data_IF_629987341290
#
_entry.id   IF_629987341290
#
_cell.length_a   1.000
_cell.length_b   1.000
_cell.length_c   1.000
_cell.angle_alpha   90.00
_cell.angle_beta   90.00
_cell.angle_gamma   90.00
#
_symmetry.space_group_name_H-M   'P 1'
#
loop_
_entity.id
_entity.type
_entity.pdbx_description
1 polymer ?
#
# COMPACT_ATOMS: atom_id res chain seq x y z
N UNK A 1 20.06 73.21 -6.86
CA UNK A 1 18.30 73.44 -6.97
C UNK A 1 18.09 73.52 -8.42
N UNK A 2 17.09 73.60 -9.02
CA UNK A 2 15.98 72.34 -8.77
C UNK A 2 17.02 71.68 -9.77
N UNK A 3 16.33 70.69 -10.54
CA UNK A 3 14.64 69.25 -10.73
C UNK A 3 15.35 68.38 -10.64
N UNK A 4 13.92 67.44 -10.28
CA UNK A 4 13.69 66.30 -10.91
C UNK A 4 13.18 65.93 -11.68
N UNK A 5 13.04 64.59 -12.80
CA UNK A 5 12.20 64.15 -13.83
C UNK A 5 11.95 62.75 -13.23
N UNK A 6 11.21 61.87 -12.92
CA UNK A 6 10.74 60.12 -13.38
C UNK A 6 10.67 59.57 -14.61
N UNK A 7 11.29 59.18 -15.21
CA UNK A 7 9.75 58.17 -16.46
C UNK A 7 10.55 56.71 -15.76
N UNK A 8 8.85 56.35 -15.91
CA UNK A 8 8.81 54.93 -15.92
C UNK A 8 8.78 54.17 -16.83
N UNK A 9 9.36 52.62 -16.74
CA UNK A 9 9.38 51.83 -17.97
C UNK A 9 8.92 50.85 -17.10
N UNK A 10 8.06 50.02 -17.42
CA UNK A 10 7.90 48.10 -16.80
C UNK A 10 8.42 47.90 -17.97
N UNK A 11 9.33 46.94 -16.95
CA UNK A 11 10.31 45.74 -17.01
C UNK A 11 9.61 44.71 -16.91
N UNK A 12 9.21 43.71 -18.01
CA UNK A 12 9.31 42.52 -18.32
C UNK A 12 9.22 41.54 -17.11
N UNK A 13 7.74 41.25 -16.66
CA UNK A 13 7.52 39.93 -15.50
C UNK A 13 7.73 39.11 -16.22
N UNK A 14 8.72 38.15 -16.07
CA UNK A 14 9.29 36.96 -16.64
C UNK A 14 9.17 36.04 -15.52
N UNK A 15 8.39 35.96 -15.13
CA UNK A 15 7.46 34.69 -14.03
C UNK A 15 7.75 33.81 -15.30
N UNK A 16 9.39 32.82 -14.44
CA UNK A 16 9.79 31.94 -14.66
C UNK A 16 8.82 30.40 -14.42
N UNK A 17 8.04 30.25 -15.11
CA UNK A 17 6.90 29.26 -15.10
C UNK A 17 7.09 28.16 -13.94
N UNK A 18 6.26 28.15 -12.63
CA UNK A 18 6.18 27.02 -11.90
C UNK A 18 5.70 25.72 -12.30
N UNK A 19 6.35 24.97 -13.62
CA UNK A 19 5.81 23.72 -14.37
C UNK A 19 6.15 22.57 -13.48
N UNK A 20 5.32 22.48 -12.34
CA UNK A 20 5.61 21.53 -11.59
C UNK A 20 4.40 20.22 -12.12
N UNK A 21 5.73 19.37 -12.91
CA UNK A 21 5.63 18.22 -13.72
C UNK A 21 4.37 17.65 -12.76
N UNK A 22 3.41 17.24 -13.16
CA UNK A 22 2.40 16.58 -11.94
C UNK A 22 3.25 15.12 -11.62
N UNK A 23 3.68 14.63 -11.34
CA UNK A 23 4.61 13.17 -11.38
C UNK A 23 3.28 12.64 -10.83
N UNK A 24 3.00 11.75 -12.67
CA UNK A 24 1.65 10.99 -12.14
C UNK A 24 2.17 9.39 -11.63
N UNK A 25 1.20 9.70 -10.92
CA UNK A 25 1.35 8.57 -9.99
C UNK A 25 0.65 7.46 -9.95
N UNK A 26 0.88 6.42 -10.56
CA UNK A 26 0.38 4.71 -10.77
C UNK A 26 -0.13 4.13 -9.78
N UNK A 27 -1.58 3.54 -9.11
CA UNK A 27 -1.80 2.56 -8.13
C UNK A 27 -1.40 1.54 -8.53
N UNK A 28 -0.36 0.97 -7.75
CA UNK A 28 -0.22 -0.45 -7.47
C UNK A 28 -0.88 -1.44 -6.47
N UNK A 29 -1.90 -2.09 -6.97
CA UNK A 29 -2.36 -3.19 -5.90
C UNK A 29 -2.21 -4.49 -6.64
N UNK A 30 -1.91 -5.71 -5.40
CA UNK A 30 -1.31 -7.06 -5.42
C UNK A 30 -2.19 -7.62 -4.52
N UNK A 31 -3.10 -8.36 -4.78
CA UNK A 31 -3.60 -9.66 -3.91
C UNK A 31 -3.20 -10.68 -3.52
N UNK A 32 -2.72 -10.82 -2.47
CA UNK A 32 -2.05 -12.11 -2.22
C UNK A 32 -2.81 -13.12 -1.27
N UNK A 33 -3.04 -14.25 -2.03
CA UNK A 33 -4.35 -15.51 -1.87
C UNK A 33 -3.17 -16.59 -0.84
N UNK A 34 -3.65 -17.14 0.42
CA UNK A 34 -3.24 -17.78 0.77
C UNK A 34 -2.20 -18.55 0.18
N UNK A 35 -0.88 -19.22 1.06
CA UNK A 35 -0.09 -20.34 0.38
C UNK A 35 0.41 -19.81 -0.58
N UNK A 36 -0.29 -18.96 -1.48
CA UNK A 36 0.66 -18.60 -2.41
C UNK A 36 1.65 -17.32 -1.89
N UNK A 37 2.67 -17.39 -3.31
CA UNK A 37 4.50 -16.95 -3.54
C UNK A 37 4.31 -16.52 -4.67
N UNK A 38 4.30 -15.06 -5.03
CA UNK A 38 4.19 -14.12 -5.77
C UNK A 38 6.11 -13.04 -6.12
N UNK A 39 6.75 -14.06 -6.75
CA UNK A 39 7.60 -13.43 -7.08
C UNK A 39 7.87 -12.51 -8.57
N UNK A 40 8.75 -11.62 -8.42
CA UNK A 40 9.15 -11.28 -9.59
C UNK A 40 10.68 -10.72 -9.29
N UNK A 41 10.59 -9.64 -10.40
CA UNK A 41 12.17 -8.85 -10.90
C UNK A 41 11.07 -7.26 -11.19
N UNK A 42 11.69 -6.42 -10.28
CA UNK A 42 11.09 -5.08 -10.54
C UNK A 42 11.67 -4.15 -11.60
N UNK A 43 10.37 -4.04 -12.41
CA UNK A 43 10.66 -2.86 -13.88
C UNK A 43 11.02 -1.77 -13.58
N UNK A 44 10.14 -1.00 -12.32
CA UNK A 44 10.26 0.15 -12.07
C UNK A 44 10.70 0.54 -11.02
N UNK A 45 10.73 2.04 -10.21
CA UNK A 45 10.64 2.40 -8.97
C UNK A 45 9.40 2.08 -8.44
N UNK A 46 8.43 1.56 -7.01
CA UNK A 46 7.30 1.55 -6.51
C UNK A 46 7.21 1.37 -5.28
N UNK A 47 6.41 1.74 -4.65
CA UNK A 47 6.32 1.59 -2.76
C UNK A 47 5.36 1.35 -2.45
N UNK A 48 5.23 0.28 -1.92
CA UNK A 48 3.80 -0.42 -1.06
C UNK A 48 3.78 0.43 0.31
N UNK A 49 2.62 0.82 0.19
CA UNK A 49 2.17 2.08 1.49
C UNK A 49 0.96 1.08 2.77
N UNK A 50 0.37 0.13 2.16
CA UNK A 50 -0.68 -0.45 2.80
C UNK A 50 -0.67 -1.77 2.39
N UNK A 51 -1.29 -2.63 3.84
CA UNK A 51 -1.02 -4.09 3.74
C UNK A 51 -2.63 -4.36 4.35
N UNK A 52 -3.60 -4.68 3.76
CA UNK A 52 -5.05 -4.71 4.55
C UNK A 52 -5.35 -6.28 4.23
N UNK A 53 -6.47 -6.73 5.23
CA UNK A 53 -7.11 -7.90 5.13
C UNK A 53 -8.07 -7.56 3.93
N UNK A 54 -8.14 -8.75 2.44
CA UNK A 54 -9.84 -8.58 1.86
C UNK A 54 -10.74 -9.04 2.62
N UNK A 55 -11.83 -8.28 2.53
CA UNK A 55 -13.19 -8.79 3.34
C UNK A 55 -13.37 -9.93 2.43
N UNK A 56 -13.66 -11.26 3.05
CA UNK A 56 -14.13 -12.48 2.82
C UNK A 56 -15.67 -12.24 2.61
N UNK A 57 -16.53 -12.67 1.49
CA UNK A 57 -17.89 -12.05 1.42
C UNK A 57 -18.37 -13.14 2.12
N UNK A 58 -17.86 -14.05 2.68
CA UNK A 58 -18.45 -15.11 3.39
C UNK A 58 -18.64 -14.61 4.89
N UNK A 59 -19.35 -13.58 5.16
CA UNK A 59 -19.35 -13.04 6.08
C UNK A 59 -21.13 -12.38 6.13
N UNK A 60 -22.11 -12.74 5.48
CA UNK A 60 -23.43 -12.70 5.83
C UNK A 60 -23.68 -12.49 6.93
N UNK A 61 -24.24 -11.12 7.34
CA UNK A 61 -24.61 -11.57 9.02
C UNK A 61 -25.79 -12.41 9.04
N UNK A 62 -26.22 -13.12 9.30
CA UNK A 62 -27.26 -13.68 9.36
C UNK A 62 -27.89 -13.78 10.80
N UNK A 63 -29.04 -12.44 10.66
CA UNK A 63 -29.80 -11.86 11.21
C UNK A 63 -30.70 -12.73 12.09
N UNK A 64 -30.44 -13.22 13.26
CA UNK A 64 -31.18 -14.24 13.94
C UNK A 64 -30.75 -13.82 15.37
N UNK A 65 -32.14 -12.84 15.38
CA UNK A 65 -32.73 -12.82 17.28
C UNK A 65 -32.93 -14.22 17.84
N UNK A 66 -31.35 -13.68 18.68
CA UNK A 66 -31.23 -14.64 20.27
C UNK A 66 -31.52 -16.10 20.23
N UNK A 67 -29.75 -16.54 20.38
CA UNK A 67 -29.40 -17.64 20.42
C UNK A 67 -28.19 -16.94 21.46
N UNK A 68 -27.57 -17.73 21.94
CA UNK A 68 -26.90 -17.43 23.30
C UNK A 68 -25.47 -18.29 22.52
N UNK A 69 -24.10 -17.11 22.83
CA UNK A 69 -22.87 -17.63 22.68
C UNK A 69 -22.07 -18.93 23.07
N UNK A 70 -21.99 -19.81 22.09
CA UNK A 70 -20.68 -20.96 21.93
C UNK A 70 -19.86 -21.16 20.97
N UNK A 71 -20.56 -21.25 19.61
CA UNK A 71 -19.32 -21.65 18.85
C UNK A 71 -18.69 -20.48 18.54
N UNK A 72 -18.59 -19.39 19.11
CA UNK A 72 -17.33 -18.40 18.83
C UNK A 72 -16.31 -18.48 19.69
N UNK A 73 -16.42 -19.38 20.28
CA UNK A 73 -15.13 -19.40 21.09
C UNK A 73 -14.27 -20.68 20.95
N UNK A 74 -14.18 -21.26 19.26
CA UNK A 74 -13.65 -23.08 18.95
C UNK A 74 -13.05 -22.08 17.77
N UNK A 75 -12.48 -20.68 17.88
CA UNK A 75 -11.48 -20.24 16.81
C UNK A 75 -10.55 -19.99 17.48
N UNK A 76 -9.30 -20.77 17.37
CA UNK A 76 -7.74 -20.68 17.40
C UNK A 76 -7.67 -18.80 17.00
N UNK A 77 -7.27 -18.39 17.72
CA UNK A 77 -6.77 -16.77 17.68
C UNK A 77 -5.36 -16.66 17.01
N UNK A 78 -5.21 -17.45 16.35
CA UNK A 78 -4.40 -17.54 15.36
C UNK A 78 -4.51 -17.76 14.01
N UNK A 79 -5.80 -18.45 13.58
CA UNK A 79 -6.42 -18.12 12.18
C UNK A 79 -7.38 -17.25 11.83
N UNK A 80 -7.62 -16.67 12.71
CA UNK A 80 -7.85 -15.14 11.99
C UNK A 80 -7.02 -13.86 12.00
N UNK A 81 -5.66 -14.36 12.11
CA UNK A 81 -4.38 -14.19 11.80
C UNK A 81 -3.36 -13.98 10.56
N UNK A 82 -3.07 -13.15 10.14
CA UNK A 82 -2.14 -13.39 8.34
C UNK A 82 -0.98 -12.22 8.91
N UNK A 83 -0.11 -13.45 8.96
CA UNK A 83 1.87 -12.56 8.76
C UNK A 83 1.84 -12.19 7.31
N UNK A 84 2.35 -11.15 7.05
CA UNK A 84 2.58 -10.81 5.29
C UNK A 84 4.29 -10.89 5.69
N UNK A 85 4.73 -11.38 4.46
CA UNK A 85 6.19 -11.62 4.71
C UNK A 85 6.59 -11.64 2.61
N UNK A 86 7.68 -10.35 3.16
CA UNK A 86 8.68 -9.94 1.98
C UNK A 86 9.84 -10.66 1.80
N UNK A 87 10.61 -11.69 0.88
CA UNK A 87 11.89 -12.01 0.46
C UNK A 87 12.58 -11.12 -0.52
N UNK A 88 13.79 -10.76 -0.05
CA UNK A 88 14.63 -10.14 -0.83
C UNK A 88 16.06 -10.46 0.19
N UNK A 89 17.20 -10.24 -1.44
CA UNK A 89 18.28 -10.87 -1.30
C UNK A 89 18.41 -12.00 -0.97
N UNK A 90 17.30 -13.40 -0.75
CA UNK A 90 17.54 -14.72 -0.30
C UNK A 90 17.27 -14.50 1.54
N UNK A 91 16.71 -13.43 1.88
CA UNK A 91 16.52 -13.46 3.71
C UNK A 91 14.98 -12.99 3.46
N UNK A 92 14.03 -13.40 4.56
CA UNK A 92 12.87 -13.24 4.69
C UNK A 92 12.39 -11.96 5.68
N UNK A 93 11.57 -11.11 5.56
CA UNK A 93 11.21 -10.31 6.62
C UNK A 93 9.92 -10.24 6.68
N UNK A 94 9.00 -10.31 7.86
CA UNK A 94 7.98 -9.84 7.96
C UNK A 94 7.60 -8.46 8.01
N UNK A 95 6.46 -8.30 7.28
CA UNK A 95 6.28 -6.53 6.79
C UNK A 95 5.46 -6.11 7.93
N UNK A 96 4.10 -7.01 8.48
CA UNK A 96 3.44 -6.91 9.72
C UNK A 96 2.73 -8.09 9.68
N UNK A 97 1.85 -8.28 11.08
CA UNK A 97 0.45 -8.94 11.37
C UNK A 97 -0.55 -8.26 11.45
N UNK A 98 -1.73 -8.79 10.49
CA UNK A 98 -2.84 -8.77 10.53
C UNK A 98 -3.89 -9.23 11.47
N UNK A 99 -4.65 -8.72 12.08
CA UNK A 99 -5.86 -9.75 13.28
C UNK A 99 -7.34 -9.16 12.43
N UNK A 100 -8.08 -10.09 12.47
CA UNK A 100 -9.26 -9.70 11.45
C UNK A 100 -10.51 -8.93 12.66
N UNK A 101 -9.89 -9.20 14.39
CA UNK A 101 -11.04 -8.62 15.46
C UNK A 101 -10.17 -7.09 15.75
N UNK A 102 -8.69 -6.85 15.51
CA UNK A 102 -7.88 -5.95 15.88
C UNK A 102 -7.30 -5.44 15.03
N UNK A 103 -6.52 -5.58 14.08
CA UNK A 103 -5.76 -4.81 12.87
C UNK A 103 -6.02 -5.00 11.97
N UNK A 104 -7.10 -4.59 10.97
CA UNK A 104 -7.56 -5.17 9.71
C UNK A 104 -6.68 -4.56 8.41
N UNK A 105 -5.75 -3.25 9.41
CA UNK A 105 -4.87 -2.91 7.66
C UNK A 105 -3.63 -2.25 8.82
N UNK A 106 -2.42 -2.64 8.09
CA UNK A 106 -1.25 -1.92 9.00
C UNK A 106 -0.21 -0.82 7.37
N UNK A 107 -0.12 0.26 7.79
CA UNK A 107 0.83 0.93 6.73
C UNK A 107 1.90 0.45 6.40
N UNK A 108 2.67 0.65 5.28
CA UNK A 108 3.90 -0.15 4.98
C UNK A 108 4.73 1.11 4.71
N UNK A 109 5.77 0.95 4.71
CA UNK A 109 6.87 1.66 4.05
C UNK A 109 8.28 1.12 3.28
N UNK A 110 7.39 0.24 2.61
CA UNK A 110 8.23 -0.66 1.00
C UNK A 110 8.87 -0.23 0.64
N UNK A 111 9.86 0.39 0.04
CA UNK A 111 10.00 1.08 -1.36
C UNK A 111 11.29 0.48 -2.09
N UNK A 112 10.68 -0.59 -3.43
CA UNK A 112 11.73 -1.14 -4.49
C UNK A 112 11.95 -0.77 -5.70
N UNK A 113 13.56 -1.21 -5.59
CA UNK A 113 14.43 -0.34 -6.99
C UNK A 113 13.78 -1.00 -8.44
N UNK A 114 14.21 -0.33 -9.31
CA UNK A 114 14.33 -1.09 -10.91
C UNK A 114 15.79 -2.20 -10.72
N UNK A 115 15.32 -3.46 -10.70
CA UNK A 115 16.26 -4.77 -10.70
C UNK A 115 16.24 -5.18 -9.38
N UNK A 116 15.56 -4.98 -8.49
CA UNK A 116 15.50 -5.97 -6.95
C UNK A 116 14.60 -7.15 -7.02
N UNK A 117 14.96 -8.38 -7.17
CA UNK A 117 14.09 -9.26 -6.85
C UNK A 117 13.61 -10.14 -5.44
N UNK A 118 11.83 -10.03 -5.99
CA UNK A 118 11.39 -9.53 -3.97
C UNK A 118 10.35 -10.97 -4.56
N UNK A 119 9.79 -11.59 -3.60
CA UNK A 119 8.74 -12.11 -3.44
C UNK A 119 7.60 -11.89 -2.78
N UNK A 120 6.46 -11.84 -2.36
CA UNK A 120 5.32 -11.62 -1.36
C UNK A 120 5.03 -12.73 -1.44
N UNK A 121 4.41 -13.05 0.19
CA UNK A 121 3.95 -14.30 0.40
C UNK A 121 3.16 -13.88 1.31
N UNK A 122 2.11 -14.54 2.47
CA UNK A 122 1.32 -14.47 3.39
C UNK A 122 1.24 -16.04 4.47
N UNK A 123 1.07 -15.88 5.81
CA UNK A 123 1.21 -16.85 6.39
C UNK A 123 -0.35 -16.65 7.66
N UNK A 124 -1.47 -16.94 6.81
CA UNK A 124 -2.88 -16.66 7.41
C UNK A 124 -3.59 -17.60 6.30
N UNK A 125 -4.96 -17.49 6.84
CA UNK A 125 -6.14 -18.06 5.82
C UNK A 125 -6.42 -17.00 5.08
N UNK A 126 -6.47 -15.52 5.69
CA UNK A 126 -7.66 -14.41 4.71
C UNK A 126 -6.74 -13.65 3.82
N UNK A 127 -7.05 -13.64 2.79
CA UNK A 127 -6.16 -12.48 1.36
C UNK A 127 -6.18 -11.97 2.00
N UNK A 128 -4.59 -10.99 1.40
CA UNK A 128 -4.28 -9.84 1.74
C UNK A 128 -4.47 -8.57 0.56
N UNK A 129 -4.79 -7.62 0.32
CA UNK A 129 -4.42 -6.79 -0.27
C UNK A 129 -3.24 -5.87 0.06
N UNK A 130 -2.00 -5.91 -0.39
CA UNK A 130 -0.97 -4.92 -0.74
C UNK A 130 -1.47 -3.56 -1.83
N UNK A 131 -1.57 -2.09 -1.39
CA UNK A 131 -1.81 -1.20 -2.41
C UNK A 131 -0.38 -0.15 -2.05
N UNK A 132 -0.27 0.39 -2.77
CA UNK A 132 1.19 1.13 -2.96
C UNK A 132 0.83 2.55 -4.39
N UNK A 133 2.00 2.83 -4.29
CA UNK A 133 2.28 3.83 -5.55
C UNK A 133 3.76 3.58 -6.53
N UNK A 134 3.63 3.67 -8.01
CA UNK A 134 5.20 3.72 -8.74
C UNK A 134 4.51 5.24 -9.82
N UNK A 135 5.93 5.39 -9.87
CA UNK A 135 5.80 6.18 -10.80
C UNK A 135 5.64 6.28 -12.54
N UNK A 136 5.41 5.10 -12.78
CA UNK A 136 5.40 4.35 -13.88
C UNK A 136 4.47 3.10 -14.12
N UNK A 137 4.12 2.84 -15.23
CA UNK A 137 3.73 1.53 -15.18
C UNK A 137 4.01 0.30 -14.48
N UNK A 138 3.65 -0.27 -13.89
CA UNK A 138 3.95 -1.67 -13.39
C UNK A 138 3.48 -2.55 -13.97
N UNK A 139 4.25 -3.50 -14.85
CA UNK A 139 3.90 -4.42 -16.32
C UNK A 139 4.55 -5.71 -15.86
#
# INVERSE_FOLDING_TARGET
MPKRKAISHNDSRSRSGHGKKDKVSHTVLLTLENNKRYAHTATSQYRITMASLQPSERRMPHCVCGTINEERRNRTQTEDKVIVVVEHDLNEYILCILDSDKVKQCKLNLEIQPGEQIAFRTIGKTPVLLSGVSSEPVG
#
